data_IF_379537949283
#
_entry.id   IF_379537949283
#
_cell.length_a   1.000
_cell.length_b   1.000
_cell.length_c   1.000
_cell.angle_alpha   90.00
_cell.angle_beta   90.00
_cell.angle_gamma   90.00
#
_symmetry.space_group_name_H-M   'P 1'
#
loop_
_entity.id
_entity.type
_entity.pdbx_description
1 polymer ?
#
# COMPACT_ATOMS: atom_id res chain seq x y z
N UNK A 1 -7.83 -15.38 -14.08
CA UNK A 1 -6.69 -15.57 -15.08
C UNK A 1 -6.95 -15.13 -16.43
N UNK A 2 -7.46 -14.86 -17.08
CA UNK A 2 -7.64 -13.93 -18.46
C UNK A 2 -6.38 -12.33 -18.15
N UNK A 3 -7.20 -12.03 -17.13
CA UNK A 3 -6.67 -10.19 -17.19
C UNK A 3 -4.75 -10.76 -16.88
N UNK A 4 -4.13 -11.69 -16.34
CA UNK A 4 -3.20 -11.89 -16.00
C UNK A 4 -1.92 -12.03 -17.32
N UNK A 5 -2.91 -12.96 -18.18
CA UNK A 5 -1.90 -13.21 -19.36
C UNK A 5 -1.96 -12.10 -20.52
N UNK A 6 -2.99 -11.48 -20.20
CA UNK A 6 -3.20 -10.21 -21.63
C UNK A 6 -1.41 -9.27 -21.41
N UNK A 7 -1.12 -8.36 -20.24
CA UNK A 7 0.19 -8.39 -19.68
C UNK A 7 1.32 -8.66 -20.79
N UNK A 8 1.40 -10.03 -20.94
CA UNK A 8 2.64 -10.83 -21.63
C UNK A 8 1.80 -10.97 -22.76
N UNK A 9 1.01 -10.58 -23.70
CA UNK A 9 0.29 -10.99 -25.47
C UNK A 9 0.67 -9.72 -26.08
N UNK A 10 1.76 -10.22 -26.89
CA UNK A 10 1.53 -8.98 -28.28
C UNK A 10 1.35 -9.32 -29.30
N UNK A 11 0.49 -8.85 -30.16
CA UNK A 11 0.00 -9.35 -31.75
C UNK A 11 -0.87 -10.44 -31.63
N UNK A 12 -1.67 -10.70 -30.21
CA UNK A 12 -2.25 -12.15 -29.76
C UNK A 12 -0.99 -13.57 -30.12
N UNK A 13 0.66 -12.93 -29.64
CA UNK A 13 1.42 -14.13 -29.01
C UNK A 13 1.89 -13.70 -27.91
N UNK A 14 1.66 -14.85 -27.40
CA UNK A 14 2.27 -15.27 -26.23
C UNK A 14 3.61 -15.28 -25.75
N UNK A 15 4.09 -14.32 -25.02
CA UNK A 15 5.47 -13.96 -24.80
C UNK A 15 6.06 -14.42 -23.52
N UNK A 16 5.74 -14.61 -22.15
CA UNK A 16 5.19 -14.30 -21.02
C UNK A 16 4.22 -15.74 -20.17
N UNK A 17 4.91 -16.54 -19.37
CA UNK A 17 4.15 -17.11 -18.69
C UNK A 17 3.79 -16.25 -17.00
N UNK A 18 2.82 -16.56 -16.38
CA UNK A 18 2.95 -15.24 -15.05
C UNK A 18 2.64 -16.55 -14.00
N UNK A 19 3.69 -16.42 -13.66
CA UNK A 19 4.27 -17.59 -12.18
C UNK A 19 3.82 -17.08 -11.14
N UNK A 20 3.84 -16.03 -10.99
CA UNK A 20 3.54 -15.02 -9.02
C UNK A 20 2.42 -13.85 -9.65
N UNK A 21 2.66 -13.30 -8.84
CA UNK A 21 1.41 -12.21 -8.75
C UNK A 21 1.78 -11.48 -7.73
N UNK A 22 2.04 -9.87 -7.27
CA UNK A 22 2.08 -9.65 -6.43
C UNK A 22 1.19 -7.99 -6.06
N UNK A 23 0.96 -8.16 -4.79
CA UNK A 23 -0.05 -7.56 -4.14
C UNK A 23 0.25 -6.32 -3.95
N UNK A 24 0.25 -4.93 -3.82
CA UNK A 24 0.54 -4.04 -2.94
C UNK A 24 -0.60 -3.74 -1.58
N UNK A 25 -0.31 -3.40 -0.34
CA UNK A 25 -1.47 -3.03 0.48
C UNK A 25 -0.66 -2.10 1.45
N UNK A 26 -1.45 -1.33 2.18
CA UNK A 26 -0.79 -1.06 3.47
C UNK A 26 -0.96 -2.03 4.97
N UNK A 27 0.01 -1.79 5.62
CA UNK A 27 -0.14 -2.98 7.23
C UNK A 27 0.41 -1.70 7.94
N UNK A 28 -0.34 -1.95 9.15
CA UNK A 28 -0.31 -1.42 10.42
C UNK A 28 -0.47 -2.02 11.31
N UNK A 29 0.29 -1.91 12.57
CA UNK A 29 0.49 -2.36 14.21
C UNK A 29 -0.58 -2.65 14.77
N UNK A 30 -0.89 -3.94 15.04
CA UNK A 30 -2.20 -4.76 15.52
C UNK A 30 -1.92 -4.55 16.79
N UNK A 31 -0.78 -4.30 17.52
CA UNK A 31 -0.41 -3.95 18.82
C UNK A 31 -1.00 -2.94 19.52
N UNK A 32 -0.29 -1.79 18.34
CA UNK A 32 -0.41 -0.50 18.69
C UNK A 32 -1.67 0.42 18.48
N UNK A 33 -2.46 -0.29 17.68
CA UNK A 33 -3.77 0.45 17.09
C UNK A 33 -4.95 0.39 18.15
N UNK A 34 -5.28 -1.23 19.39
CA UNK A 34 -5.77 -1.50 19.91
C UNK A 34 -5.66 -0.14 21.02
N UNK A 35 -3.92 -0.35 21.46
CA UNK A 35 -3.78 0.48 22.88
C UNK A 35 -4.03 2.17 22.64
N UNK A 36 -3.85 2.72 21.04
CA UNK A 36 -4.39 3.96 21.17
C UNK A 36 -5.91 4.35 20.53
N UNK A 37 -6.67 3.02 20.85
CA UNK A 37 -8.42 2.91 20.42
C UNK A 37 -7.97 3.62 18.86
N UNK A 38 -7.32 3.32 17.45
CA UNK A 38 -7.26 3.33 16.58
C UNK A 38 -7.82 2.46 15.50
N UNK A 39 -8.52 2.74 15.04
CA UNK A 39 -8.67 2.16 13.44
C UNK A 39 -8.50 2.00 12.35
N UNK A 40 -8.11 1.44 11.31
CA UNK A 40 -7.73 1.53 9.75
C UNK A 40 -8.62 2.84 9.53
N UNK A 41 -7.81 3.76 8.74
CA UNK A 41 -8.67 4.84 8.33
C UNK A 41 -8.86 4.26 6.51
N UNK A 42 -10.13 5.17 6.23
CA UNK A 42 -10.92 4.90 5.09
C UNK A 42 -10.75 6.23 4.58
N UNK A 43 -10.46 7.35 4.62
CA UNK A 43 -10.43 8.20 4.01
C UNK A 43 -9.14 9.56 4.24
N UNK A 44 -8.49 10.20 3.67
CA UNK A 44 -7.84 11.10 3.50
C UNK A 44 -7.57 11.75 5.20
N UNK A 45 -8.47 12.20 5.55
CA UNK A 45 -8.68 13.61 6.88
C UNK A 45 -8.68 11.96 7.88
N UNK A 46 -9.60 11.06 7.79
CA UNK A 46 -8.92 9.78 8.94
C UNK A 46 -7.32 9.17 8.73
N UNK A 47 -6.55 9.44 7.76
CA UNK A 47 -4.96 8.90 7.84
C UNK A 47 -4.47 10.18 8.45
N UNK A 48 -4.90 11.30 8.31
CA UNK A 48 -4.50 12.26 9.04
C UNK A 48 -4.11 12.28 10.11
N UNK A 49 -5.37 11.86 10.69
CA UNK A 49 -5.99 12.04 12.22
C UNK A 49 -5.30 10.99 13.08
N UNK A 50 -4.87 9.88 12.28
CA UNK A 50 -4.44 8.75 13.04
C UNK A 50 -2.94 9.27 12.59
N UNK A 51 -2.21 9.53 11.97
CA UNK A 51 -0.95 10.20 11.82
C UNK A 51 -0.61 10.72 12.99
N UNK A 52 -1.83 12.01 13.22
CA UNK A 52 -0.99 12.97 14.28
C UNK A 52 -1.14 11.76 15.83
N UNK A 53 -2.46 11.49 15.76
CA UNK A 53 -2.34 11.02 17.26
C UNK A 53 -1.23 9.64 17.28
N UNK A 54 -0.57 8.92 16.74
CA UNK A 54 0.35 8.03 16.40
C UNK A 54 2.19 9.25 17.07
N UNK A 55 1.86 10.09 16.21
CA UNK A 55 2.72 11.16 16.51
C UNK A 55 3.03 11.65 17.78
N UNK A 56 1.66 12.34 18.35
CA UNK A 56 1.55 12.67 20.16
C UNK A 56 2.00 11.23 20.56
N UNK A 57 2.18 10.04 20.60
CA UNK A 57 2.37 8.94 21.19
C UNK A 57 3.75 8.47 21.24
N UNK A 58 4.89 9.05 20.52
CA UNK A 58 5.85 8.78 19.97
C UNK A 58 6.27 7.86 18.92
N UNK A 59 5.31 7.46 18.25
CA UNK A 59 5.15 6.24 16.79
C UNK A 59 5.63 7.65 15.79
N UNK A 60 6.24 6.51 14.54
CA UNK A 60 6.34 7.39 13.49
C UNK A 60 5.09 6.44 12.61
N UNK A 61 4.44 7.60 12.28
CA UNK A 61 3.14 7.21 11.51
C UNK A 61 3.15 6.56 10.14
N UNK A 62 4.00 6.43 10.11
CA UNK A 62 4.49 5.68 8.23
C UNK A 62 6.04 5.34 8.56
N UNK A 63 6.23 4.31 8.03
CA UNK A 63 7.58 3.81 8.10
C UNK A 63 7.72 3.73 6.46
N UNK A 64 8.77 4.38 5.82
CA UNK A 64 8.68 4.38 4.42
C UNK A 64 10.09 4.47 4.08
N UNK A 65 10.85 3.77 3.24
CA UNK A 65 11.76 4.17 2.61
C UNK A 65 12.38 4.34 1.44
N UNK A 66 12.99 5.70 1.07
CA UNK A 66 13.00 6.34 0.13
C UNK A 66 14.31 5.98 -0.44
N UNK A 67 15.10 5.24 -0.33
CA UNK A 67 16.27 4.90 -0.99
C UNK A 67 16.30 4.67 -2.25
N UNK A 68 15.13 3.55 -2.66
CA UNK A 68 15.38 3.08 -4.27
C UNK A 68 13.84 3.98 -4.51
N UNK A 69 13.89 4.68 -6.31
CA UNK A 69 12.61 5.80 -6.32
C UNK A 69 11.24 5.39 -6.44
N UNK A 70 11.76 3.77 -6.79
CA UNK A 70 10.21 2.99 -7.38
C UNK A 70 9.45 2.63 -6.03
N UNK A 71 9.95 3.00 -4.71
CA UNK A 71 8.87 2.51 -3.82
C UNK A 71 8.07 3.47 -3.50
N UNK A 72 8.36 4.78 -4.29
CA UNK A 72 7.29 6.38 -3.52
C UNK A 72 6.79 5.69 -4.93
N UNK A 73 6.42 5.19 -5.92
CA UNK A 73 5.52 5.23 -7.36
C UNK A 73 4.36 3.92 -6.32
N UNK A 74 5.05 3.49 -5.61
CA UNK A 74 4.15 2.07 -5.23
C UNK A 74 3.63 2.42 -4.18
N UNK A 75 3.83 3.18 -3.49
CA UNK A 75 3.43 3.63 -2.37
C UNK A 75 2.28 4.54 -2.29
N UNK A 76 2.43 5.87 -3.31
CA UNK A 76 1.31 6.31 -3.78
C UNK A 76 0.21 6.11 -4.81
N UNK A 77 0.84 5.21 -5.77
CA UNK A 77 -0.51 4.27 -6.37
C UNK A 77 -1.04 3.51 -5.64
N UNK A 78 -0.55 2.75 -4.61
CA UNK A 78 -1.50 2.06 -3.49
C UNK A 78 -2.54 3.29 -2.60
N UNK A 79 -1.88 4.17 -2.36
CA UNK A 79 -2.66 5.26 -2.05
C UNK A 79 -3.67 5.69 -2.28
N UNK A 80 -3.41 6.40 -3.44
CA UNK A 80 -4.73 7.02 -4.37
C UNK A 80 -5.89 6.26 -4.68
N UNK A 81 -5.56 4.34 -4.54
CA UNK A 81 -6.69 3.50 -5.09
C UNK A 81 -7.67 3.01 -3.69
N UNK A 82 -6.59 3.60 -2.52
CA UNK A 82 -7.50 3.06 -1.41
C UNK A 82 -8.26 4.68 -0.95
N UNK A 83 -8.31 4.96 -1.45
CA UNK A 83 -9.26 6.64 -0.93
C UNK A 83 -9.56 7.13 -1.66
#
# INVERSE_FOLDING_TARGET
VQSQITPFTYENKQYGVPWQMDAKSFFYNKDIFPKLNLDPPKTWDELIDVSKKLKEHGYTPISFGTKATWTISHYIGTLNQRM
#
